data_IF_841037070442
#
_entry.id   IF_841037070442
#
_cell.length_a   1.000
_cell.length_b   1.000
_cell.length_c   1.000
_cell.angle_alpha   90.00
_cell.angle_beta   90.00
_cell.angle_gamma   90.00
#
_symmetry.space_group_name_H-M   'P 1'
#
loop_
_entity.id
_entity.type
_entity.pdbx_description
1 polymer ?
#
# COMPACT_ATOMS: atom_id res chain seq x y z
N UNK A 1 18.10 1.56 0.85
CA UNK A 1 17.10 1.27 1.09
C UNK A 1 16.14 0.90 -0.02
N UNK A 2 16.22 0.46 -0.93
CA UNK A 2 15.63 0.11 -1.91
C UNK A 2 14.26 -0.15 -1.81
N UNK A 3 13.21 1.19 -1.98
CA UNK A 3 11.73 0.99 -2.30
C UNK A 3 11.16 0.34 -3.13
N UNK A 4 10.42 -0.77 -3.12
CA UNK A 4 10.20 -1.60 -4.57
C UNK A 4 9.21 -0.89 -5.30
N UNK A 5 10.09 -0.73 -6.68
CA UNK A 5 9.23 -0.10 -7.57
C UNK A 5 8.77 -0.96 -8.50
N UNK A 6 6.85 -0.85 -8.53
CA UNK A 6 6.22 -1.26 -8.63
C UNK A 6 6.30 -1.78 -10.45
N UNK A 7 7.53 -1.96 -10.91
CA UNK A 7 7.21 -2.40 -12.58
C UNK A 7 6.30 -3.35 -12.89
N UNK A 8 6.11 -4.38 -12.36
CA UNK A 8 5.40 -5.48 -11.97
C UNK A 8 3.89 -5.52 -11.82
N UNK A 9 3.04 -4.87 -12.54
CA UNK A 9 1.82 -4.68 -12.83
C UNK A 9 0.91 -5.28 -12.98
N UNK A 10 1.34 -6.81 -13.25
CA UNK A 10 0.35 -7.57 -13.16
C UNK A 10 -0.39 -8.66 -12.60
N UNK A 11 0.35 -8.68 -11.30
CA UNK A 11 -0.49 -9.16 -10.03
C UNK A 11 -0.33 -8.68 -9.20
N UNK A 12 -0.15 -7.16 -8.87
CA UNK A 12 -0.65 -6.87 -7.44
C UNK A 12 -1.85 -6.76 -7.06
N UNK A 13 -2.22 -7.65 -6.42
CA UNK A 13 -3.82 -7.73 -5.47
C UNK A 13 -3.87 -6.05 -4.64
N UNK A 14 -4.89 -6.18 -5.05
CA UNK A 14 -5.41 -4.64 -4.54
C UNK A 14 -5.05 -4.35 -3.53
N UNK A 15 -5.30 -5.53 -1.83
CA UNK A 15 -5.12 -4.94 -0.66
C UNK A 15 -3.67 -5.12 -0.82
N UNK A 16 -2.66 -4.62 -1.20
CA UNK A 16 -1.25 -4.21 -1.19
C UNK A 16 -1.18 -3.05 -1.90
N UNK A 17 -2.10 -2.11 -2.05
CA UNK A 17 -2.55 -0.83 -2.73
C UNK A 17 -2.69 0.02 -1.67
N UNK A 18 -2.56 1.28 -1.53
CA UNK A 18 -2.71 2.35 -0.22
C UNK A 18 -4.16 3.12 -1.44
N UNK A 19 -5.17 3.06 -0.82
CA UNK A 19 -6.16 3.83 -0.90
C UNK A 19 -6.03 5.16 -0.94
N UNK A 20 -5.03 6.00 -0.64
CA UNK A 20 -4.85 7.38 -0.33
C UNK A 20 -3.72 7.72 -1.43
N UNK A 21 -2.95 7.13 -1.43
CA UNK A 21 -2.08 7.59 -2.50
C UNK A 21 -2.08 6.45 -4.17
N UNK A 22 -2.78 5.63 -4.11
CA UNK A 22 -2.41 4.58 -5.49
C UNK A 22 -1.38 3.76 -5.48
N UNK A 23 -0.68 3.74 -4.80
CA UNK A 23 0.87 3.38 -4.29
C UNK A 23 0.80 2.04 -3.76
N UNK A 24 1.89 1.06 -4.11
CA UNK A 24 1.96 0.17 -3.77
C UNK A 24 2.04 0.98 -1.92
N UNK A 25 1.69 0.10 -1.00
CA UNK A 25 1.77 0.00 0.65
C UNK A 25 3.30 -0.31 1.35
N UNK A 26 3.53 1.35 1.50
CA UNK A 26 5.02 1.59 2.45
C UNK A 26 5.22 1.92 3.68
N UNK A 27 5.32 0.53 4.63
CA UNK A 27 5.17 0.64 5.87
C UNK A 27 3.69 0.78 6.12
N UNK A 28 2.46 -0.92 5.81
CA UNK A 28 1.60 -0.15 6.26
C UNK A 28 1.39 -0.63 7.95
N UNK A 29 -0.04 0.62 7.72
CA UNK A 29 -0.58 0.52 8.81
C UNK A 29 -2.12 0.09 8.71
N UNK A 30 -2.38 -0.32 9.72
CA UNK A 30 -4.33 -0.88 9.37
C UNK A 30 -5.19 -0.24 10.69
N UNK A 31 -5.70 0.87 9.66
CA UNK A 31 -7.01 1.60 10.74
C UNK A 31 -7.86 0.90 11.49
N UNK A 32 -8.07 1.54 12.88
CA UNK A 32 -8.63 0.68 13.76
C UNK A 32 -10.02 0.57 13.67
N UNK A 33 -10.24 1.48 12.78
CA UNK A 33 -12.03 2.27 13.04
C UNK A 33 -12.85 1.40 12.05
N UNK A 34 -11.77 0.82 10.70
CA UNK A 34 -12.10 0.27 9.35
C UNK A 34 -11.90 -1.00 8.90
N UNK A 35 -10.35 -1.15 9.72
CA UNK A 35 -9.45 -2.49 9.14
C UNK A 35 -8.80 -2.31 7.74
N UNK A 36 -9.26 -1.24 6.97
CA UNK A 36 -8.37 -1.01 6.03
C UNK A 36 -6.68 -0.47 6.07
N UNK A 37 -5.94 -0.95 5.29
CA UNK A 37 -4.16 -0.61 5.15
C UNK A 37 -4.43 0.25 4.32
N UNK A 38 -3.27 1.46 5.17
CA UNK A 38 -2.72 2.24 4.21
C UNK A 38 -0.96 2.85 4.54
N UNK A 39 -0.38 3.47 3.72
CA UNK A 39 1.17 3.70 4.36
C UNK A 39 1.37 4.62 5.38
N UNK A 40 1.97 4.47 6.46
CA UNK A 40 1.90 5.31 7.35
C UNK A 40 2.01 6.68 7.11
N UNK A 41 3.34 7.18 6.27
CA UNK A 41 2.66 8.40 6.23
C UNK A 41 1.66 8.92 5.26
N UNK A 42 1.24 7.92 4.92
CA UNK A 42 -1.13 8.37 3.79
C UNK A 42 -1.25 8.56 5.02
#
# INVERSE_FOLDING_TARGET
>A
MFGFDAKNKLILDTKFICPACTLILRDPIQLTYCGHRQCQSC
#
